data_IF_837984625453
#
_entry.id   IF_837984625453
#
_cell.length_a   1.000
_cell.length_b   1.000
_cell.length_c   1.000
_cell.angle_alpha   90.00
_cell.angle_beta   90.00
_cell.angle_gamma   90.00
#
_symmetry.space_group_name_H-M   'P 1'
#
loop_
_entity.id
_entity.type
_entity.pdbx_description
1 polymer ?
#
# COMPACT_ATOMS: atom_id res chain seq x y z
N UNK A 1 -1.91 -21.15 -1.44
CA UNK A 1 -3.26 -19.74 -1.31
C UNK A 1 -3.20 -19.87 0.72
N UNK A 2 -3.48 -21.14 1.54
CA UNK A 2 -3.00 -21.49 2.41
C UNK A 2 -2.56 -20.49 3.23
N UNK A 3 -1.11 -20.22 3.25
CA UNK A 3 0.05 -19.36 3.73
C UNK A 3 -0.50 -18.29 3.71
N UNK A 4 -0.72 -17.29 2.47
CA UNK A 4 -1.55 -16.21 1.97
C UNK A 4 -2.77 -15.77 3.16
N UNK A 5 -3.65 -16.68 3.21
CA UNK A 5 -4.87 -16.70 4.20
C UNK A 5 -4.38 -16.85 5.49
N UNK A 6 -3.69 -17.74 6.30
CA UNK A 6 -2.89 -17.31 7.51
C UNK A 6 -2.39 -16.18 7.43
N UNK A 7 -1.71 -15.62 6.55
CA UNK A 7 -0.92 -13.64 6.81
C UNK A 7 -2.58 -13.09 6.93
N UNK A 8 -3.56 -13.15 5.91
CA UNK A 8 -4.47 -12.32 5.77
C UNK A 8 -5.33 -12.22 7.12
N UNK A 9 -5.62 -13.67 7.61
CA UNK A 9 -6.92 -13.76 9.16
C UNK A 9 -5.73 -13.39 10.11
N UNK A 10 -4.14 -13.38 10.11
CA UNK A 10 -3.73 -12.67 11.30
C UNK A 10 -3.71 -11.17 11.35
N UNK A 11 -3.22 -10.67 9.92
CA UNK A 11 -3.58 -9.02 9.79
C UNK A 11 -5.20 -8.63 10.27
N UNK A 12 -6.22 -9.31 9.75
CA UNK A 12 -7.63 -8.57 9.35
C UNK A 12 -8.13 -8.91 11.36
N UNK A 13 -7.82 -9.75 12.00
CA UNK A 13 -8.50 -10.30 13.43
C UNK A 13 -7.50 -9.32 14.55
N UNK A 14 -6.31 -8.57 14.38
CA UNK A 14 -5.43 -7.58 14.64
C UNK A 14 -5.62 -5.96 14.42
N UNK A 15 -5.73 -5.36 15.65
CA UNK A 15 -5.45 -3.71 15.53
C UNK A 15 -3.98 -2.94 15.86
N UNK A 16 -3.52 -4.17 16.39
CA UNK A 16 -2.03 -3.86 16.87
C UNK A 16 -0.99 -3.78 15.86
N UNK A 17 -0.31 -3.03 15.51
CA UNK A 17 1.05 -2.96 14.27
C UNK A 17 1.71 -3.72 14.45
N UNK A 18 2.06 -3.66 15.92
CA UNK A 18 3.07 -5.09 16.18
C UNK A 18 3.06 -6.60 16.08
N UNK A 19 1.88 -6.86 16.23
CA UNK A 19 1.57 -7.79 15.70
C UNK A 19 0.78 -8.25 13.67
N UNK A 20 0.66 -7.42 13.47
CA UNK A 20 0.94 -7.23 11.88
C UNK A 20 2.09 -7.07 11.18
N UNK A 21 3.04 -6.49 12.28
CA UNK A 21 4.47 -6.13 11.45
C UNK A 21 5.06 -7.72 11.65
N UNK A 22 5.03 -8.16 12.61
CA UNK A 22 5.54 -9.74 12.92
C UNK A 22 4.87 -10.67 11.99
N UNK A 23 3.37 -10.67 11.97
CA UNK A 23 3.05 -11.56 11.02
C UNK A 23 3.53 -11.65 9.24
N UNK A 24 3.64 -9.96 8.72
CA UNK A 24 4.05 -9.88 7.58
C UNK A 24 5.62 -10.53 7.41
N UNK A 25 6.46 -10.26 8.73
CA UNK A 25 7.73 -10.72 8.65
C UNK A 25 7.81 -11.93 8.44
N UNK A 26 7.03 -12.52 9.29
CA UNK A 26 7.35 -13.83 9.35
C UNK A 26 6.90 -14.74 8.07
N UNK A 27 5.85 -14.03 7.66
CA UNK A 27 5.65 -14.20 5.77
C UNK A 27 6.33 -14.28 5.31
N UNK A 28 7.01 -13.36 4.97
CA UNK A 28 8.11 -12.32 4.11
C UNK A 28 9.27 -13.00 4.28
N UNK A 29 10.09 -14.08 5.60
CA UNK A 29 10.79 -14.71 5.81
C UNK A 29 10.56 -16.42 5.00
N UNK A 30 9.06 -16.58 5.19
CA UNK A 30 9.23 -18.35 4.70
C UNK A 30 8.44 -18.60 3.46
N UNK A 31 7.67 -17.68 2.48
CA UNK A 31 7.23 -17.66 1.57
C UNK A 31 7.71 -17.76 -0.01
N UNK A 32 7.19 -18.85 -0.61
CA UNK A 32 8.11 -18.50 -2.07
C UNK A 32 7.99 -17.25 -2.48
N UNK A 33 9.04 -16.87 -3.37
CA UNK A 33 9.77 -15.61 -3.76
C UNK A 33 8.62 -14.75 -4.29
N UNK A 34 8.07 -15.77 -5.26
CA UNK A 34 6.80 -15.40 -6.42
C UNK A 34 5.37 -15.15 -5.29
N UNK A 35 5.33 -15.33 -4.09
CA UNK A 35 3.96 -14.87 -3.11
C UNK A 35 4.29 -13.82 -2.36
N UNK A 36 5.57 -13.37 -2.15
CA UNK A 36 6.46 -12.52 -1.44
C UNK A 36 6.10 -11.15 -2.12
N UNK A 37 6.25 -11.58 -3.34
CA UNK A 37 6.72 -10.48 -3.98
C UNK A 37 4.90 -10.21 -4.73
N UNK A 38 4.34 -10.67 -5.35
CA UNK A 38 2.70 -10.66 -4.83
C UNK A 38 1.81 -10.20 -4.09
N UNK A 39 2.45 -10.24 -2.89
CA UNK A 39 1.70 -10.06 -1.53
C UNK A 39 2.27 -8.53 -1.56
N UNK A 40 3.77 -8.00 -1.83
CA UNK A 40 4.01 -6.95 -1.51
C UNK A 40 3.28 -5.62 -2.62
N UNK A 41 3.05 -6.90 -3.74
CA UNK A 41 2.52 -5.89 -4.70
C UNK A 41 0.59 -5.54 -4.42
N UNK A 42 0.04 -6.54 -3.95
CA UNK A 42 -1.54 -6.31 -3.20
C UNK A 42 -1.61 -5.30 -2.63
N UNK A 43 -0.78 -5.63 -1.34
CA UNK A 43 -1.03 -4.63 -0.38
C UNK A 43 -0.36 -3.27 -0.56
N UNK A 44 0.49 -2.89 -1.93
CA UNK A 44 0.77 -1.88 -2.32
C UNK A 44 -0.08 -1.14 -3.20
N UNK A 45 -1.46 -1.44 -3.46
CA UNK A 45 -2.35 -1.43 -4.28
C UNK A 45 -2.03 -1.83 -6.11
N UNK A 46 -1.14 -2.49 -6.36
CA UNK A 46 -0.78 -3.11 -7.57
C UNK A 46 -1.18 -4.32 -7.48
N UNK A 47 -2.70 -4.06 -8.48
CA UNK A 47 -3.23 -5.66 -8.23
C UNK A 47 -3.50 -5.81 -10.21
N UNK A 48 -3.98 -7.16 -10.47
CA UNK A 48 -3.97 -7.84 -11.55
C UNK A 48 -5.52 -6.92 -11.84
N UNK A 49 -5.23 -6.51 -12.95
CA UNK A 49 -7.24 -6.12 -13.87
C UNK A 49 -7.97 -7.00 -13.85
N UNK A 50 -8.95 -6.28 -13.70
CA UNK A 50 -10.24 -7.20 -13.35
C UNK A 50 -10.76 -8.33 -14.85
N UNK A 51 -10.72 -9.63 -14.80
CA UNK A 51 -11.23 -11.00 -15.49
C UNK A 51 -12.31 -10.64 -15.70
N UNK A 52 -13.64 -9.69 -14.52
CA UNK A 52 -14.41 -10.83 -14.25
C UNK A 52 -15.73 -9.52 -13.66
N UNK A 53 -16.72 -9.30 -14.08
CA UNK A 53 -17.58 -7.96 -13.63
C UNK A 53 -18.40 -8.42 -12.27
N UNK A 54 -18.22 -7.79 -11.70
CA UNK A 54 -19.47 -7.60 -10.19
C UNK A 54 -20.58 -8.00 -10.97
N UNK A 55 -21.64 -8.07 -11.69
CA UNK A 55 -22.26 -8.14 -12.20
C UNK A 55 -22.75 -10.04 -12.59
N UNK A 56 -21.60 -10.53 -13.34
CA UNK A 56 -21.28 -11.85 -13.21
C UNK A 56 -21.22 -12.74 -12.44
N UNK A 57 -20.35 -12.12 -11.13
CA UNK A 57 -20.12 -13.07 -10.24
C UNK A 57 -21.37 -13.20 -9.41
N UNK A 58 -22.37 -11.99 -9.13
CA UNK A 58 -23.40 -11.79 -8.53
C UNK A 58 -24.35 -12.80 -9.06
N UNK A 59 -24.71 -13.26 -10.40
CA UNK A 59 -25.54 -14.20 -11.13
C UNK A 59 -25.11 -15.85 -10.84
N UNK A 60 -23.90 -15.73 -11.06
CA UNK A 60 -22.85 -17.02 -11.27
C UNK A 60 -23.23 -17.62 -9.92
N UNK A 61 -22.76 -16.76 -8.62
CA UNK A 61 -23.00 -16.94 -7.35
C UNK A 61 -24.26 -17.53 -6.69
N UNK A 62 -25.48 -16.63 -7.47
CA UNK A 62 -26.81 -17.09 -7.06
C UNK A 62 -27.11 -18.42 -7.76
N UNK A 63 -26.69 -18.43 -8.85
CA UNK A 63 -27.34 -20.17 -9.57
C UNK A 63 -26.01 -21.31 -8.33
N UNK A 64 -25.32 -21.15 -8.32
CA UNK A 64 -24.26 -21.72 -7.56
C UNK A 64 -24.98 -22.05 -6.17
N UNK A 65 -25.03 -21.26 -5.51
CA UNK A 65 -25.84 -21.58 -4.33
C UNK A 65 -27.82 -22.09 -4.40
N UNK A 66 -27.74 -22.12 -5.59
CA UNK A 66 -29.52 -22.45 -5.83
C UNK A 66 -30.48 -21.22 -5.28
N UNK A 67 -30.03 -19.97 -4.94
CA UNK A 67 -30.79 -18.84 -4.28
C UNK A 67 -31.06 -17.70 -5.44
N UNK A 68 -32.43 -17.42 -5.53
CA UNK A 68 -32.87 -15.93 -6.28
C UNK A 68 -31.64 -15.13 -6.35
N UNK A 69 -31.31 -14.73 -7.35
CA UNK A 69 -30.71 -13.27 -7.51
C UNK A 69 -30.72 -12.18 -6.17
N UNK A 70 -32.21 -11.94 -6.32
CA UNK A 70 -32.83 -10.58 -5.53
C UNK A 70 -32.22 -11.33 -3.93
N UNK A 71 -32.62 -12.29 -3.80
CA UNK A 71 -32.21 -12.58 -2.01
C UNK A 71 -30.29 -12.83 -2.02
N UNK A 72 -30.14 -12.65 -2.68
CA UNK A 72 -28.36 -12.82 -3.01
C UNK A 72 -28.07 -11.03 -2.76
N UNK A 73 -28.81 -10.37 -3.57
CA UNK A 73 -28.52 -8.79 -3.57
C UNK A 73 -29.04 -8.46 -2.16
N UNK A 74 -30.41 -8.59 -1.68
CA UNK A 74 -30.22 -8.71 -0.17
C UNK A 74 -29.22 -9.02 0.33
N UNK A 75 -28.74 -9.98 0.36
CA UNK A 75 -27.52 -11.13 1.50
C UNK A 75 -26.41 -9.72 1.62
N UNK A 76 -26.23 -9.03 0.26
CA UNK A 76 -24.67 -8.64 -0.14
C UNK A 76 -25.32 -7.45 0.60
N UNK A 77 -26.30 -6.39 0.53
CA UNK A 77 -26.92 -5.55 0.89
C UNK A 77 -26.12 -5.04 2.85
N UNK A 78 -26.26 -6.35 3.35
CA UNK A 78 -26.46 -6.90 5.22
C UNK A 78 -24.91 -6.96 5.17
N UNK A 79 -24.09 -7.38 3.93
CA UNK A 79 -22.32 -7.78 4.53
C UNK A 79 -22.26 -6.94 3.70
N UNK A 80 -22.37 -6.05 3.01
CA UNK A 80 -21.17 -5.02 2.62
C UNK A 80 -19.64 -5.09 1.86
N UNK A 81 -19.94 -6.47 1.24
CA UNK A 81 -18.66 -6.71 0.81
C UNK A 81 -18.82 -8.30 -0.44
N UNK A 82 -18.99 -8.28 -1.39
CA UNK A 82 -18.84 -8.86 -2.49
C UNK A 82 -18.49 -10.27 -2.11
N UNK A 83 -16.78 -10.09 -1.98
CA UNK A 83 -16.52 -11.57 -1.75
C UNK A 83 -16.64 -12.25 -0.57
N UNK A 84 -16.91 -12.00 0.45
CA UNK A 84 -17.68 -11.89 1.99
C UNK A 84 -19.09 -13.20 1.29
N UNK A 85 -20.13 -12.13 1.14
CA UNK A 85 -21.10 -12.49 0.17
C UNK A 85 -20.94 -13.77 -0.12
N UNK A 86 -20.69 -14.03 -1.68
CA UNK A 86 -19.82 -14.79 -2.26
C UNK A 86 -20.03 -16.41 -0.87
N UNK A 87 -18.96 -15.94 -0.32
CA UNK A 87 -18.32 -17.04 0.36
C UNK A 87 -19.27 -17.70 1.34
N UNK A 88 -20.20 -16.97 1.86
CA UNK A 88 -21.05 -17.22 2.87
C UNK A 88 -22.34 -17.93 2.35
N UNK A 89 -22.57 -17.26 1.12
CA UNK A 89 -23.77 -17.82 0.35
C UNK A 89 -22.99 -19.13 -0.33
N UNK A 90 -22.51 -19.40 -0.75
CA UNK A 90 -22.15 -20.59 -1.25
C UNK A 90 -21.66 -21.83 -0.20
N UNK A 91 -22.17 -23.32 -0.99
CA UNK A 91 -22.20 -24.45 0.34
C UNK A 91 -20.59 -24.37 0.87
N UNK A 92 -20.95 -24.45 2.53
CA UNK A 92 -18.90 -24.60 2.67
C UNK A 92 -18.92 -26.04 2.52
N UNK A 93 -17.47 -25.84 2.32
CA UNK A 93 -16.77 -27.21 1.72
C UNK A 93 -15.05 -26.74 2.59
N UNK A 94 -14.28 -27.90 2.31
CA UNK A 94 -12.95 -27.89 2.43
C UNK A 94 -12.20 -27.34 1.42
N UNK A 95 -11.10 -26.81 2.13
CA UNK A 95 -10.23 -26.38 0.46
C UNK A 95 -9.99 -27.61 0.00
N UNK A 96 -9.59 -28.17 -0.80
CA UNK A 96 -8.92 -29.57 -1.65
C UNK A 96 -7.50 -28.86 -2.27
N UNK A 97 -7.25 -27.62 -2.48
CA UNK A 97 -6.28 -27.36 -3.15
C UNK A 97 -5.21 -27.00 -2.61
N UNK A 98 -3.79 -26.84 -2.66
CA UNK A 98 -2.50 -26.25 -2.34
C UNK A 98 -1.46 -25.53 -2.87
N UNK A 99 -2.38 -24.85 -3.81
CA UNK A 99 -1.63 -24.04 -5.45
C UNK A 99 -1.46 -22.95 -4.27
N UNK A 100 -0.05 -21.99 -4.78
CA UNK A 100 0.72 -20.68 -3.87
C UNK A 100 0.03 -19.90 -4.51
N UNK A 101 -0.20 -18.62 -3.65
CA UNK A 101 -0.93 -17.48 -4.27
C UNK A 101 -0.39 -17.00 -5.72
N UNK A 102 0.95 -16.63 -6.10
CA UNK A 102 1.38 -16.51 -7.60
C UNK A 102 0.66 -17.62 -8.29
N UNK A 103 0.17 -18.99 -8.40
CA UNK A 103 -0.41 -19.47 -9.15
C UNK A 103 -1.86 -19.10 -9.36
N UNK A 104 -2.77 -18.52 -8.43
CA UNK A 104 -3.85 -18.35 -8.75
C UNK A 104 -3.87 -16.75 -9.09
N UNK A 105 -2.98 -15.58 -8.93
CA UNK A 105 -2.80 -14.81 -9.94
C UNK A 105 -2.56 -15.19 -11.17
N UNK A 106 -1.59 -16.19 -11.61
CA UNK A 106 -1.47 -16.50 -12.73
C UNK A 106 -2.51 -17.00 -13.87
N UNK A 107 -3.42 -17.45 -12.74
CA UNK A 107 -4.80 -18.30 -13.37
C UNK A 107 -5.36 -17.07 -13.31
N UNK A 108 -5.86 -16.07 -12.84
CA UNK A 108 -6.99 -14.70 -12.79
C UNK A 108 -6.49 -13.78 -14.46
N UNK A 109 -4.94 -13.95 -13.97
CA UNK A 109 -4.16 -13.51 -15.50
C UNK A 109 -5.03 -13.65 -16.76
N UNK A 110 -4.89 -14.89 -17.21
CA UNK A 110 -5.32 -15.96 -18.26
C UNK A 110 -6.52 -15.68 -18.16
N UNK A 111 -7.58 -15.48 -17.08
CA UNK A 111 -8.97 -15.71 -17.39
C UNK A 111 -9.71 -14.30 -18.18
N UNK A 112 -8.91 -13.43 -18.25
CA UNK A 112 -9.40 -12.58 -19.31
C UNK A 112 -9.14 -12.66 -20.65
N UNK A 113 -8.83 -13.56 -21.29
CA UNK A 113 -8.45 -14.09 -22.39
C UNK A 113 -9.12 -15.02 -22.88
N UNK A 114 -9.99 -15.51 -21.70
CA UNK A 114 -11.45 -16.96 -21.84
C UNK A 114 -12.48 -16.35 -22.43
N UNK A 115 -12.92 -17.24 -23.10
CA UNK A 115 -15.02 -17.27 -23.39
C UNK A 115 -15.46 -17.10 -22.20
N UNK A 116 -16.28 -16.20 -22.29
CA UNK A 116 -16.83 -16.06 -20.96
C UNK A 116 -17.43 -17.42 -20.27
N UNK A 117 -17.96 -18.55 -20.97
CA UNK A 117 -18.14 -19.84 -21.00
C UNK A 117 -17.45 -20.54 -19.37
N UNK A 118 -16.35 -20.23 -20.33
CA UNK A 118 -14.48 -21.35 -19.77
C UNK A 118 -14.59 -20.46 -18.39
N UNK A 119 -14.52 -18.78 -18.35
CA UNK A 119 -14.51 -17.94 -17.12
C UNK A 119 -15.15 -18.50 -16.00
N UNK A 120 -16.90 -18.46 -16.23
CA UNK A 120 -17.57 -19.10 -15.36
C UNK A 120 -17.21 -20.76 -15.20
N UNK A 121 -17.02 -21.52 -15.91
CA UNK A 121 -16.94 -22.94 -15.67
C UNK A 121 -15.08 -22.97 -14.36
N UNK A 122 -14.27 -21.93 -14.72
CA UNK A 122 -13.05 -21.93 -14.60
C UNK A 122 -13.71 -21.30 -12.32
N UNK A 123 -14.49 -20.09 -12.65
CA UNK A 123 -14.46 -19.70 -11.06
C UNK A 123 -15.29 -20.69 -10.61
N UNK A 124 -16.46 -21.48 -10.98
CA UNK A 124 -17.06 -22.12 -10.01
C UNK A 124 -16.64 -23.14 -10.08
N UNK A 125 -15.62 -23.64 -10.49
CA UNK A 125 -14.31 -25.29 -10.45
C UNK A 125 -13.24 -24.43 -9.26
N UNK A 126 -13.20 -22.94 -9.04
CA UNK A 126 -12.45 -22.19 -7.92
C UNK A 126 -13.26 -22.23 -6.58
N UNK A 127 -14.50 -21.65 -6.81
CA UNK A 127 -15.52 -21.69 -5.61
C UNK A 127 -15.66 -23.64 -5.02
N UNK A 128 -15.54 -24.34 -5.68
CA UNK A 128 -15.55 -25.97 -5.23
C UNK A 128 -14.69 -26.09 -4.61
N UNK A 129 -13.33 -25.96 -5.21
CA UNK A 129 -12.24 -26.73 -4.65
C UNK A 129 -11.45 -25.75 -3.58
N UNK A 130 -11.66 -24.62 -3.63
CA UNK A 130 -11.31 -23.50 -2.31
C UNK A 130 -12.34 -23.20 -1.21
N UNK A 131 -12.09 -23.40 0.04
CA UNK A 131 -12.75 -23.24 0.96
C UNK A 131 -12.68 -22.04 1.82
N UNK A 132 -13.85 -21.66 2.94
CA UNK A 132 -13.81 -20.50 3.79
C UNK A 132 -12.41 -19.42 3.45
N UNK A 133 -11.74 -19.02 4.21
CA UNK A 133 -11.22 -18.39 3.63
C UNK A 133 -10.35 -17.92 2.48
N UNK A 134 -9.95 -19.06 2.04
CA UNK A 134 -9.12 -19.25 0.84
C UNK A 134 -10.37 -18.84 -0.31
N UNK A 135 -11.15 -18.80 -0.28
CA UNK A 135 -12.66 -18.59 -1.47
C UNK A 135 -12.62 -17.49 -1.16
N UNK A 136 -12.93 -16.57 0.18
CA UNK A 136 -12.79 -15.06 -0.03
C UNK A 136 -12.06 -14.67 -0.19
N UNK A 137 -10.61 -14.85 -0.32
CA UNK A 137 -9.14 -14.87 -0.74
C UNK A 137 -9.30 -14.79 -2.47
N UNK A 138 -9.74 -15.69 -2.81
CA UNK A 138 -9.94 -15.52 -4.37
C UNK A 138 -10.96 -14.53 -4.76
N UNK A 139 -11.97 -15.03 -4.30
CA UNK A 139 -13.06 -13.65 -4.84
C UNK A 139 -12.64 -12.15 -4.30
N UNK A 140 -11.94 -12.12 -3.40
CA UNK A 140 -10.97 -10.26 -3.32
C UNK A 140 -10.08 -10.21 -4.30
N UNK A 141 -9.64 -11.61 -4.55
CA UNK A 141 -8.58 -11.14 -6.12
C UNK A 141 -9.01 -10.91 -7.52
N UNK A 142 -10.21 -11.54 -7.63
CA UNK A 142 -11.33 -11.38 -9.10
C UNK A 142 -11.68 -10.04 -8.61
N UNK A 143 -12.09 -9.63 -7.29
CA UNK A 143 -12.86 -8.33 -7.53
C UNK A 143 -11.96 -6.86 -7.69
N UNK A 144 -10.73 -7.40 -6.66
CA UNK A 144 -9.82 -6.05 -6.73
C UNK A 144 -9.88 -5.50 -5.31
N UNK A 145 -10.89 -5.97 -4.71
CA UNK A 145 -11.41 -5.55 -2.97
C UNK A 145 -10.17 -5.52 -2.39
N UNK A 146 -9.08 -5.29 -2.41
CA UNK A 146 -8.03 -5.44 -0.51
C UNK A 146 -8.26 -4.35 -0.24
N UNK A 147 -9.32 -4.62 1.49
CA UNK A 147 -8.58 -3.42 2.09
C UNK A 147 -8.45 -3.51 3.66
N UNK A 148 -7.21 -4.24 4.11
CA UNK A 148 -6.45 -5.21 5.38
C UNK A 148 -5.77 -4.66 6.09
N UNK A 149 -5.87 -3.06 5.87
CA UNK A 149 -5.16 -2.12 6.62
C UNK A 149 -3.63 -2.12 7.20
N UNK A 150 -3.23 -2.24 6.04
CA UNK A 150 -1.67 -2.47 5.84
C UNK A 150 -1.27 -1.03 5.10
N UNK A 151 -0.55 -0.32 5.85
CA UNK A 151 -0.03 0.86 5.35
C UNK A 151 1.01 0.33 4.68
N UNK A 152 1.71 1.33 4.16
CA UNK A 152 3.23 1.18 3.24
C UNK A 152 4.29 1.31 3.98
N UNK A 153 3.99 2.04 5.40
CA UNK A 153 4.83 2.15 7.00
C UNK A 153 5.33 0.73 7.28
N UNK A 154 3.75 0.36 7.50
CA UNK A 154 3.70 -1.16 7.56
C UNK A 154 4.43 -2.06 7.33
N UNK A 155 4.35 -2.43 5.75
CA UNK A 155 4.74 -3.00 5.24
C UNK A 155 6.66 -2.81 4.83
N UNK A 156 7.15 -1.43 5.04
CA UNK A 156 7.99 -1.52 5.20
C UNK A 156 8.80 -1.70 6.01
N UNK A 157 8.21 -1.59 7.59
CA UNK A 157 8.70 -2.05 8.43
C UNK A 157 9.19 -3.57 8.77
N UNK A 158 7.80 -4.27 8.20
CA UNK A 158 8.02 -5.86 8.34
C UNK A 158 9.09 -6.20 7.08
N UNK A 159 9.46 -5.58 5.81
CA UNK A 159 10.05 -5.91 5.01
C UNK A 159 11.82 -5.88 5.80
N UNK A 160 11.77 -5.01 6.37
CA UNK A 160 13.19 -4.58 7.17
C UNK A 160 13.69 -5.41 7.86
N UNK A 161 12.40 -5.71 9.19
CA UNK A 161 12.10 -7.27 10.08
C UNK A 161 12.96 -8.03 9.13
N UNK A 162 12.26 -8.88 8.16
CA UNK A 162 12.56 -10.04 7.72
C UNK A 162 13.53 -10.25 6.74
N UNK A 163 14.53 -8.96 6.61
CA UNK A 163 15.48 -8.73 5.59
C UNK A 163 16.91 -8.18 6.23
N UNK A 164 16.51 -7.73 7.27
CA UNK A 164 17.69 -6.74 7.95
C UNK A 164 18.20 -5.57 7.30
N UNK A 165 17.81 -5.18 6.16
CA UNK A 165 17.68 -4.08 5.57
C UNK A 165 17.20 -2.58 6.04
N UNK A 166 17.63 -1.43 5.71
CA UNK A 166 17.05 -0.05 5.98
C UNK A 166 15.66 0.25 5.71
N UNK A 167 14.93 0.49 6.49
CA UNK A 167 13.79 0.93 5.97
C UNK A 167 13.94 1.94 5.22
N UNK A 168 14.34 3.23 4.87
CA UNK A 168 14.73 4.01 3.73
C UNK A 168 14.78 3.32 2.45
N UNK A 169 15.97 2.44 2.56
CA UNK A 169 15.78 1.75 1.63
C UNK A 169 14.85 1.07 0.80
N UNK A 170 14.26 0.42 1.85
CA UNK A 170 13.32 -0.44 1.04
C UNK A 170 11.90 0.51 0.81
N UNK A 171 11.89 1.55 1.76
CA UNK A 171 10.23 2.81 1.34
C UNK A 171 10.21 3.07 -0.36
N UNK A 172 11.92 3.38 -0.67
CA UNK A 172 12.66 3.95 -1.84
C UNK A 172 12.16 3.07 -3.15
N UNK A 173 12.75 2.04 -3.09
CA UNK A 173 12.22 0.92 -3.87
C UNK A 173 10.91 0.18 -4.01
N UNK A 174 10.01 0.21 -3.23
CA UNK A 174 8.78 0.03 -3.20
C UNK A 174 7.82 1.14 -3.78
N UNK A 175 8.56 2.25 -3.54
CA UNK A 175 7.48 4.04 -4.01
C UNK A 175 8.32 3.72 -5.57
N UNK A 176 9.33 2.94 -6.46
CA UNK A 176 9.64 3.18 -7.59
C UNK A 176 8.76 2.37 -8.67
N UNK A 177 8.76 2.87 -9.86
CA UNK A 177 7.94 2.86 -10.72
C UNK A 177 8.58 0.65 -11.17
N UNK A 178 7.81 0.04 -10.46
CA UNK A 178 7.76 -1.84 -10.82
C UNK A 178 6.53 -2.14 -10.83
N UNK A 179 6.51 -3.68 -11.56
CA UNK A 179 5.58 -4.81 -11.75
C UNK A 179 5.79 -5.49 -11.48
N UNK A 180 5.53 -6.51 -11.01
CA UNK A 180 5.08 -8.21 -10.38
C UNK A 180 5.58 -8.67 -11.61
N UNK A 181 5.23 -8.67 -12.82
CA UNK A 181 5.64 -8.93 -13.85
C UNK A 181 6.97 -9.11 -14.36
N UNK A 182 7.34 -7.71 -14.43
CA UNK A 182 8.58 -7.62 -14.88
C UNK A 182 10.09 -7.36 -13.70
N UNK A 183 9.70 -7.33 -12.47
CA UNK A 183 10.66 -7.62 -11.76
C UNK A 183 10.76 -8.86 -10.73
N UNK A 184 11.43 -9.21 -10.05
CA UNK A 184 11.45 -10.58 -9.13
C UNK A 184 11.49 -9.91 -7.29
N UNK A 185 11.75 -10.89 -7.12
CA UNK A 185 11.87 -10.82 -5.14
C UNK A 185 13.81 -10.09 -4.88
N UNK A 186 14.15 -10.75 -5.61
CA UNK A 186 15.53 -10.11 -5.55
C UNK A 186 16.51 -8.92 -5.67
N UNK A 187 15.16 -8.50 -7.13
CA UNK A 187 15.98 -6.97 -7.96
C UNK A 187 15.14 -6.10 -6.69
N UNK A 188 13.83 -6.65 -6.59
CA UNK A 188 13.02 -5.40 -5.47
C UNK A 188 13.67 -5.16 -4.53
N UNK A 189 13.93 -6.31 -3.49
CA UNK A 189 14.23 -5.82 -1.92
C UNK A 189 15.35 -6.47 -1.77
N UNK A 190 16.60 -7.50 -2.18
CA UNK A 190 17.58 -8.15 -1.77
C UNK A 190 18.63 -7.21 -2.51
N UNK A 191 19.23 -7.22 -3.93
CA UNK A 191 19.99 -6.40 -4.38
C UNK A 191 20.92 -5.40 -3.67
N UNK A 192 21.57 -5.22 -4.01
CA UNK A 192 22.01 -3.71 -3.60
C UNK A 192 21.92 -2.68 -4.38
N UNK A 193 21.51 -1.63 -4.31
CA UNK A 193 20.90 -0.47 -4.89
C UNK A 193 21.55 0.85 -4.13
N UNK A 194 22.91 1.19 -4.56
CA UNK A 194 23.73 2.64 -4.49
C UNK A 194 22.94 3.69 -4.80
N UNK A 195 21.30 3.88 -4.84
CA UNK A 195 20.55 4.63 -5.38
C UNK A 195 19.90 5.35 -3.72
N UNK A 196 20.24 3.87 -2.67
CA UNK A 196 19.48 4.15 -1.65
C UNK A 196 20.15 5.26 -0.28
N UNK A 197 21.60 5.13 -0.79
CA UNK A 197 21.52 6.35 0.17
C UNK A 197 21.30 7.63 -0.43
N UNK A 198 21.67 7.88 -1.55
CA UNK A 198 20.85 9.27 -2.46
C UNK A 198 19.58 9.62 -1.88
N UNK A 199 18.59 8.76 -1.85
CA UNK A 199 16.99 8.76 -1.09
C UNK A 199 17.15 9.00 0.20
N UNK A 200 17.96 9.16 1.14
CA UNK A 200 17.71 8.31 2.76
C UNK A 200 17.99 10.31 3.32
N UNK A 201 17.00 10.29 4.23
CA UNK A 201 16.08 11.13 4.83
C UNK A 201 17.10 11.33 5.87
N UNK A 202 17.54 12.25 6.91
CA UNK A 202 18.39 12.56 7.85
C UNK A 202 17.01 12.42 8.96
N UNK A 203 17.28 12.39 10.17
CA UNK A 203 16.58 12.98 11.31
C UNK A 203 15.56 13.84 11.77
N UNK A 204 14.66 14.07 11.50
CA UNK A 204 13.77 15.06 12.05
C UNK A 204 14.21 15.60 13.35
N UNK A 205 14.69 17.14 13.68
CA UNK A 205 15.19 17.42 14.84
C UNK A 205 13.89 17.80 15.56
N UNK A 206 13.21 17.89 16.51
CA UNK A 206 11.88 18.06 17.23
C UNK A 206 11.98 19.23 18.16
N UNK A 207 11.13 20.54 18.15
CA UNK A 207 10.87 21.37 18.77
C UNK A 207 9.80 20.77 20.22
N UNK A 208 10.26 21.82 21.42
CA UNK A 208 9.36 21.17 22.43
C UNK A 208 8.94 22.48 22.54
N UNK A 209 7.57 22.57 23.52
CA UNK A 209 6.97 23.85 24.09
C UNK A 209 8.11 24.37 24.77
N UNK A 210 7.79 25.61 24.99
CA UNK A 210 8.51 26.39 26.71
C UNK A 210 7.57 25.79 27.43
N UNK A 211 8.09 25.78 28.81
CA UNK A 211 7.89 25.12 29.97
C UNK A 211 7.16 26.60 30.49
N UNK A 212 8.05 27.74 30.25
CA UNK A 212 8.32 28.68 30.93
C UNK A 212 7.70 29.44 30.21
N UNK A 213 7.64 31.18 30.60
CA UNK A 213 7.33 32.66 29.69
C UNK A 213 8.90 32.76 28.75
N UNK A 214 9.06 33.19 27.41
CA UNK A 214 10.00 33.54 26.93
C UNK A 214 11.30 34.34 27.55
N UNK A 215 11.01 35.04 28.40
CA UNK A 215 11.87 35.99 28.99
C UNK A 215 13.17 35.37 29.81
N UNK A 216 12.50 34.18 30.17
CA UNK A 216 13.60 32.83 31.02
C UNK A 216 15.03 32.30 29.64
N UNK A 217 14.70 33.03 28.51
CA UNK A 217 15.42 32.03 27.25
C UNK A 217 16.82 32.97 28.00
N UNK A 218 16.55 34.07 27.79
CA UNK A 218 18.07 35.42 28.43
C UNK A 218 18.14 36.13 27.34
N UNK A 219 19.40 36.31 26.40
CA UNK A 219 19.72 37.29 25.47
C UNK A 219 18.96 36.97 24.46
N UNK A 220 17.77 37.77 23.47
CA UNK A 220 17.03 37.64 22.13
C UNK A 220 18.34 37.68 21.07
N UNK A 221 19.03 38.15 21.46
CA UNK A 221 20.67 38.14 20.04
C UNK A 221 20.79 36.63 20.44
N UNK A 222 20.90 35.65 20.85
CA UNK A 222 21.49 34.15 20.67
C UNK A 222 20.54 33.42 20.96
N UNK A 223 18.95 34.08 19.71
CA UNK A 223 18.27 33.16 19.66
C UNK A 223 18.02 33.73 17.56
N UNK A 224 16.82 32.80 17.17
CA UNK A 224 16.76 33.26 16.10
C UNK A 224 15.21 32.39 15.72
N UNK A 225 14.07 33.01 15.55
CA UNK A 225 12.67 33.38 15.72
C UNK A 225 11.93 33.24 14.20
N UNK A 226 11.56 31.92 13.98
CA UNK A 226 10.54 31.79 12.73
C UNK A 226 8.98 31.38 13.02
N UNK A 227 8.69 31.53 11.72
CA UNK A 227 7.36 31.22 12.11
C UNK A 227 6.98 29.52 11.60
N UNK A 228 6.15 29.12 12.76
CA UNK A 228 5.69 27.86 12.86
C UNK A 228 4.32 27.68 11.64
N UNK A 229 4.68 27.07 10.78
CA UNK A 229 3.89 27.26 9.37
C UNK A 229 2.70 25.71 9.81
N UNK A 230 1.70 26.26 9.05
CA UNK A 230 0.59 25.33 9.19
C UNK A 230 0.44 24.28 7.98
N UNK A 231 1.23 23.05 8.00
CA UNK A 231 1.88 22.18 6.68
C UNK A 231 1.99 21.04 6.70
N UNK A 232 2.79 20.48 5.56
CA UNK A 232 3.22 19.57 6.47
C UNK A 232 4.82 19.25 6.42
N UNK A 233 5.39 19.27 7.47
CA UNK A 233 7.10 18.81 7.44
C UNK A 233 7.51 17.76 6.39
N UNK A 234 8.58 18.40 5.79
CA UNK A 234 9.23 17.52 5.10
C UNK A 234 10.94 17.54 4.92
N UNK A 235 11.48 17.02 4.51
CA UNK A 235 12.75 17.03 3.67
C UNK A 235 12.95 16.85 2.06
N UNK A 236 13.26 17.72 1.84
CA UNK A 236 13.44 17.63 0.07
C UNK A 236 14.89 17.43 0.06
N UNK A 237 15.36 16.42 -0.50
CA UNK A 237 16.86 15.65 -0.60
C UNK A 237 17.23 15.53 -2.54
N UNK A 238 18.10 16.17 -2.84
CA UNK A 238 18.71 16.64 -4.51
C UNK A 238 19.60 16.15 -4.39
N UNK A 239 19.61 14.25 -4.89
CA UNK A 239 21.25 13.86 -4.37
C UNK A 239 21.16 12.68 -6.27
N UNK A 240 22.52 12.40 -6.77
CA UNK A 240 22.44 11.77 -7.68
C UNK A 240 21.37 12.07 -9.31
N UNK A 241 21.34 13.43 -9.25
CA UNK A 241 20.49 14.13 -9.91
C UNK A 241 18.69 13.40 -9.77
N UNK A 242 18.74 12.94 -8.84
CA UNK A 242 17.02 12.80 -8.47
C UNK A 242 16.95 13.58 -7.17
N UNK A 243 15.49 13.74 -7.24
CA UNK A 243 14.68 14.45 -5.85
C UNK A 243 14.25 13.39 -4.90
N UNK A 244 13.87 13.73 -3.78
CA UNK A 244 13.18 13.13 -2.71
C UNK A 244 12.51 13.70 -2.04
N UNK A 245 10.98 13.67 -1.75
CA UNK A 245 10.45 14.20 -0.94
C UNK A 245 9.90 13.27 0.55
N UNK A 246 10.54 13.53 1.82
CA UNK A 246 10.03 12.71 3.27
C UNK A 246 9.29 13.49 3.85
N UNK A 247 8.05 13.23 4.40
CA UNK A 247 7.27 13.58 5.57
C UNK A 247 8.29 13.17 6.61
N UNK A 248 8.09 13.77 8.01
CA UNK A 248 8.11 13.80 9.19
C UNK A 248 8.05 12.63 9.27
N UNK A 249 6.62 11.72 9.40
CA UNK A 249 6.51 10.37 9.46
C UNK A 249 7.20 9.25 8.83
N UNK A 250 8.37 9.95 8.11
CA UNK A 250 9.13 8.43 7.11
C UNK A 250 8.99 7.80 6.45
N UNK A 251 7.45 8.97 5.71
CA UNK A 251 6.71 8.60 4.73
C UNK A 251 7.06 9.01 3.17
N UNK A 252 7.91 8.48 2.30
CA UNK A 252 8.47 8.72 1.00
C UNK A 252 7.34 9.33 0.68
N UNK A 253 7.17 10.62 -0.49
CA UNK A 253 6.13 11.43 -0.47
C UNK A 253 6.35 12.26 -2.18
N UNK A 254 7.54 11.46 -2.90
CA UNK A 254 7.94 12.59 -3.86
C UNK A 254 6.85 12.74 -5.13
N UNK A 255 6.10 11.20 -5.54
CA UNK A 255 5.13 11.23 -6.11
C UNK A 255 4.01 12.17 -5.94
N UNK A 256 3.69 12.78 -4.95
CA UNK A 256 2.67 13.10 -4.42
C UNK A 256 3.30 15.10 -4.79
N UNK A 257 4.59 15.41 -5.19
CA UNK A 257 4.87 16.45 -5.45
C UNK A 257 6.03 16.78 -6.53
N UNK A 258 5.35 16.57 -7.83
CA UNK A 258 6.27 16.11 -8.99
C UNK A 258 6.76 17.59 -9.23
N UNK A 259 6.20 18.56 -9.07
CA UNK A 259 6.81 20.16 -9.18
C UNK A 259 7.73 20.97 -8.62
N UNK A 260 8.42 19.47 -7.50
CA UNK A 260 9.60 19.97 -6.96
C UNK A 260 10.65 19.47 -7.36
N UNK A 261 10.69 18.86 -8.61
CA UNK A 261 11.38 18.29 -9.25
C UNK A 261 12.08 19.57 -10.55
N UNK A 262 11.95 20.33 -9.77
CA UNK A 262 12.54 21.86 -10.52
C UNK A 262 13.68 21.88 -9.66
N UNK A 263 13.48 21.96 -8.75
CA UNK A 263 14.70 22.49 -7.24
C UNK A 263 16.02 21.79 -7.84
N UNK A 264 16.04 20.31 -8.65
CA UNK A 264 17.58 20.18 -9.10
C UNK A 264 17.70 21.35 -10.02
N UNK A 265 17.12 21.89 -10.88
CA UNK A 265 17.83 22.91 -12.21
C UNK A 265 18.07 24.11 -11.28
N UNK A 266 17.75 24.50 -9.70
CA UNK A 266 17.83 25.77 -9.14
C UNK A 266 18.89 25.71 -7.66
N UNK A 267 19.04 24.23 -7.19
CA UNK A 267 19.81 24.28 -6.26
C UNK A 267 21.31 23.21 -6.47
N UNK A 268 22.11 23.09 -5.77
CA UNK A 268 24.06 22.52 -5.55
C UNK A 268 23.08 21.12 -5.60
N UNK A 269 23.84 19.72 -6.00
CA UNK A 269 23.65 18.80 -6.16
C UNK A 269 24.49 18.41 -4.72
N UNK A 270 23.68 17.48 -3.90
CA UNK A 270 23.54 17.16 -2.54
C UNK A 270 23.09 17.51 -1.44
N UNK A 271 21.94 18.64 -1.85
CA UNK A 271 21.46 19.55 -1.19
C UNK A 271 20.22 18.80 -0.32
N UNK A 272 20.12 18.99 0.97
CA UNK A 272 18.96 18.40 1.74
C UNK A 272 18.21 20.09 2.52
N UNK A 273 16.95 19.88 2.54
CA UNK A 273 16.18 21.20 3.15
C UNK A 273 14.98 20.40 3.80
N UNK A 274 14.88 20.62 5.39
CA UNK A 274 13.93 20.47 6.10
C UNK A 274 13.29 22.10 6.26
N UNK A 275 12.00 21.65 5.72
CA UNK A 275 10.80 22.73 5.73
C UNK A 275 9.60 22.47 5.88
N UNK A 276 8.57 23.61 5.47
CA UNK A 276 7.20 22.90 5.50
C UNK A 276 6.90 23.01 4.37
N UNK A 277 5.84 22.22 3.75
CA UNK A 277 5.05 22.59 2.24
C UNK A 277 4.04 23.11 2.88
N UNK A 278 3.58 23.98 2.03
CA UNK A 278 2.59 24.44 2.28
C UNK A 278 1.72 24.91 0.82
N UNK A 279 0.30 25.04 1.04
CA UNK A 279 -0.64 25.52 -0.57
C UNK A 279 -0.33 26.86 -0.55
N UNK A 280 -0.05 27.24 -1.65
CA UNK A 280 -0.40 28.78 -2.25
C UNK A 280 -1.33 28.99 -3.13
N UNK A 281 -2.36 29.35 -2.91
CA UNK A 281 -3.37 29.43 -4.14
C UNK A 281 -3.21 30.69 -4.87
N UNK A 282 -3.02 30.78 -6.03
CA UNK A 282 -3.16 31.67 -7.30
C UNK A 282 -3.58 33.25 -6.76
N UNK A 283 -2.78 34.09 -6.89
CA UNK A 283 -3.35 35.48 -6.11
C UNK A 283 -3.86 35.48 -4.61
N UNK A 284 -3.47 34.55 -4.04
CA UNK A 284 -3.21 34.78 -2.28
C UNK A 284 -2.13 35.31 -1.67
N UNK A 285 -2.34 36.12 -0.85
CA UNK A 285 -1.27 37.04 0.30
C UNK A 285 -0.67 35.94 1.40
N UNK A 286 -1.31 34.63 1.30
CA UNK A 286 -0.52 33.86 2.66
C UNK A 286 -1.21 32.56 2.52
N UNK A 287 -0.64 31.68 2.81
CA UNK A 287 -0.69 30.20 2.42
C UNK A 287 -2.02 29.52 3.38
N UNK A 288 -2.39 28.70 2.29
CA UNK A 288 -4.03 28.14 2.90
C UNK A 288 -3.76 27.30 4.09
N UNK A 289 -4.67 26.48 5.05
CA UNK A 289 -4.98 25.52 5.44
C UNK A 289 -4.53 24.63 5.09
N UNK A 290 -3.64 23.61 6.42
CA UNK A 290 -3.54 22.06 6.17
C UNK A 290 -4.30 21.56 5.69
N UNK A 291 -5.39 21.84 6.08
CA UNK A 291 -6.93 20.92 5.60
C UNK A 291 -6.32 20.78 3.88
N UNK A 292 -6.43 21.92 3.03
CA UNK A 292 -6.19 22.31 1.67
C UNK A 292 -5.06 21.03 1.08
N UNK A 293 -3.87 20.60 1.95
CA UNK A 293 -2.84 19.77 1.34
C UNK A 293 -3.89 18.22 1.30
N UNK A 294 -4.43 18.13 2.59
CA UNK A 294 -4.92 16.64 2.76
C UNK A 294 -5.56 15.70 1.17
N UNK A 295 -6.57 16.65 0.69
CA UNK A 295 -6.61 17.02 -0.93
C UNK A 295 -5.50 16.15 -1.84
N UNK A 296 -4.68 16.48 -1.48
CA UNK A 296 -3.41 16.86 -2.62
C UNK A 296 -2.41 15.31 -2.19
N UNK A 297 -2.24 14.95 -0.28
CA UNK A 297 -1.84 13.74 0.13
C UNK A 297 -2.72 12.33 -0.37
N UNK A 298 -3.74 12.37 -0.28
CA UNK A 298 -4.77 11.26 -0.84
C UNK A 298 -4.80 10.92 -1.96
N UNK A 299 -4.31 11.52 -2.72
CA UNK A 299 -4.48 11.17 -4.43
C UNK A 299 -2.77 10.52 -4.79
N UNK A 300 -3.64 9.19 -5.42
CA UNK A 300 -2.41 8.15 -5.99
C UNK A 300 -1.47 8.35 -7.31
N UNK A 301 -2.01 9.63 -7.63
CA UNK A 301 -2.11 9.79 -8.93
C UNK A 301 -2.23 11.23 -8.88
N UNK A 302 -0.85 12.16 -9.69
CA UNK A 302 -1.02 13.53 -9.91
C UNK A 302 -0.95 13.97 -10.93
N UNK A 303 -1.86 14.49 -11.79
CA UNK A 303 -1.80 15.21 -13.24
C UNK A 303 -0.32 15.53 -13.87
#
# INVERSE_FOLDING_TARGET
MKRFAELFAAIDQSTKTTVKVAALADYFSDAPEADKLWTVALFSGRRPKRAVTTTRLREWASEAADVPLWLFEESYAIVGDLAETISLVLPPNPTQDDRPLSYWIGALRQLRDMEEAERKAFVLECWRVLGGTERFLFNKLITGGFRVGVSQKLMTRALAQATGKPEAELAHRLMGNWHPDEMNWHALIEAEDASADASRPYPFYLAYALEAEPETLGDPRDWRAEWKWDGIRGQLILRDGDYFVWSRGEELMTDRFPELARAIDHLPPGTVLDGELLVWLPEADAPSSFNALQARIGRKTVP
#
